data_IF_271534568816
#
_entry.id   IF_271534568816
#
_cell.length_a   1.000
_cell.length_b   1.000
_cell.length_c   1.000
_cell.angle_alpha   90.00
_cell.angle_beta   90.00
_cell.angle_gamma   90.00
#
_symmetry.space_group_name_H-M   'P 1'
#
loop_
_entity.id
_entity.type
_entity.pdbx_description
1 polymer ?
#
# COMPACT_ATOMS: atom_id res chain seq x y z
N UNK A 1 14.34 -41.16 -9.17
CA UNK A 1 15.64 -40.62 -9.29
C UNK A 1 16.33 -40.97 -10.24
N UNK A 2 16.27 -39.90 -11.24
CA UNK A 2 17.34 -40.08 -11.79
C UNK A 2 18.69 -39.66 -11.91
N UNK A 3 19.85 -40.72 -12.51
CA UNK A 3 21.09 -40.49 -11.84
C UNK A 3 22.06 -39.13 -12.52
N UNK A 4 21.07 -37.91 -11.51
CA UNK A 4 21.82 -36.47 -11.99
C UNK A 4 23.40 -36.95 -12.31
N UNK A 5 24.23 -37.49 -12.11
CA UNK A 5 25.49 -37.81 -11.84
C UNK A 5 26.07 -37.57 -13.47
N UNK A 6 25.38 -38.19 -14.13
CA UNK A 6 25.45 -38.00 -15.76
C UNK A 6 25.51 -36.99 -16.29
N UNK A 7 24.87 -36.08 -15.66
CA UNK A 7 25.04 -34.88 -16.43
C UNK A 7 26.72 -33.75 -15.95
N UNK A 8 27.62 -34.26 -15.39
CA UNK A 8 28.42 -33.10 -14.23
C UNK A 8 29.89 -32.99 -15.84
N UNK A 9 30.04 -31.71 -16.02
CA UNK A 9 31.57 -31.34 -16.49
C UNK A 9 32.13 -31.45 -15.80
N UNK A 10 32.70 -32.25 -14.69
CA UNK A 10 33.55 -32.57 -13.58
C UNK A 10 33.53 -33.46 -13.13
N UNK A 11 35.00 -34.43 -13.12
CA UNK A 11 34.83 -36.07 -12.45
C UNK A 11 35.97 -35.75 -11.61
N UNK A 12 36.01 -36.66 -10.62
CA UNK A 12 37.52 -37.13 -9.98
C UNK A 12 38.26 -38.29 -10.60
N UNK A 13 38.99 -38.74 -10.90
CA UNK A 13 39.75 -40.51 -11.51
C UNK A 13 40.25 -41.02 -9.86
N UNK A 14 39.83 -41.85 -9.41
CA UNK A 14 40.85 -42.96 -8.77
C UNK A 14 41.51 -43.96 -8.73
N UNK A 15 42.60 -44.09 -7.91
CA UNK A 15 42.91 -45.38 -8.32
C UNK A 15 42.51 -46.20 -7.79
N UNK A 16 43.16 -47.68 -8.04
CA UNK A 16 42.65 -48.93 -6.99
C UNK A 16 42.84 -48.85 -5.30
N UNK A 17 43.86 -48.00 -5.27
CA UNK A 17 44.09 -47.55 -3.51
C UNK A 17 43.31 -46.70 -2.94
N UNK A 18 42.36 -45.75 -3.74
CA UNK A 18 41.03 -44.70 -3.35
C UNK A 18 42.20 -43.21 -3.06
N UNK A 19 43.09 -43.22 -3.66
CA UNK A 19 44.01 -42.46 -3.68
C UNK A 19 43.37 -41.24 -5.05
N UNK A 20 43.06 -39.41 -4.77
CA UNK A 20 42.34 -39.55 -6.18
C UNK A 20 43.86 -39.21 -7.00
N UNK A 21 43.43 -39.22 -8.65
CA UNK A 21 45.50 -39.40 -9.47
C UNK A 21 45.31 -37.89 -10.38
N UNK A 22 43.34 -37.83 -10.78
CA UNK A 22 43.37 -36.68 -11.53
C UNK A 22 41.95 -36.06 -11.05
N UNK A 23 41.69 -34.38 -11.17
CA UNK A 23 40.69 -33.91 -10.72
C UNK A 23 40.17 -32.97 -12.13
N UNK A 24 39.41 -33.34 -12.98
CA UNK A 24 39.38 -32.74 -14.04
C UNK A 24 38.17 -32.36 -14.70
N UNK A 25 38.16 -31.13 -15.13
CA UNK A 25 36.43 -30.37 -15.89
C UNK A 25 36.58 -30.44 -16.86
N UNK A 26 35.61 -30.05 -17.33
CA UNK A 26 35.44 -30.43 -18.77
C UNK A 26 34.85 -29.36 -19.45
N UNK A 27 35.79 -28.17 -20.43
CA UNK A 27 35.34 -27.21 -20.66
C UNK A 27 35.46 -27.19 -22.21
N UNK A 28 34.36 -26.53 -22.94
CA UNK A 28 33.83 -26.73 -24.31
C UNK A 28 34.43 -27.95 -24.80
N UNK A 29 34.05 -29.27 -24.39
CA UNK A 29 34.37 -30.58 -25.05
C UNK A 29 36.50 -30.94 -24.92
N UNK A 30 36.90 -30.26 -23.90
CA UNK A 30 38.26 -30.50 -23.37
C UNK A 30 38.55 -30.75 -22.11
N UNK A 31 39.14 -32.00 -22.24
CA UNK A 31 39.42 -32.79 -20.31
C UNK A 31 40.31 -31.85 -20.05
N UNK A 32 40.72 -30.80 -18.81
CA UNK A 32 41.82 -30.47 -18.04
C UNK A 32 41.71 -30.84 -16.87
N UNK A 33 42.57 -31.20 -16.99
CA UNK A 33 43.39 -31.57 -15.08
C UNK A 33 43.69 -29.72 -14.63
N UNK A 34 42.96 -30.12 -13.70
CA UNK A 34 42.26 -28.87 -12.22
C UNK A 34 43.48 -29.34 -11.27
N UNK A 35 43.90 -28.42 -10.09
CA UNK A 35 44.75 -28.79 -8.85
C UNK A 35 43.48 -28.91 -8.00
N UNK A 36 43.29 -29.83 -7.05
CA UNK A 36 41.80 -29.70 -5.88
C UNK A 36 41.44 -28.34 -5.80
N UNK A 37 41.79 -27.74 -5.13
CA UNK A 37 41.57 -26.10 -4.89
C UNK A 37 40.61 -25.67 -6.02
N UNK A 38 40.90 -25.34 -7.44
CA UNK A 38 40.17 -25.31 -7.97
C UNK A 38 39.00 -26.18 -8.53
N UNK A 39 38.66 -27.35 -8.05
CA UNK A 39 37.79 -28.32 -8.27
C UNK A 39 36.88 -27.89 -7.27
N UNK A 40 37.41 -27.95 -6.16
CA UNK A 40 36.25 -27.64 -4.89
C UNK A 40 36.06 -26.13 -5.41
N UNK A 41 36.59 -25.29 -5.41
CA UNK A 41 35.31 -24.14 -5.62
C UNK A 41 34.56 -23.87 -6.89
N UNK A 42 35.10 -24.98 -7.67
CA UNK A 42 33.97 -25.11 -8.92
C UNK A 42 32.88 -26.21 -8.84
N UNK A 43 33.12 -26.63 -7.39
CA UNK A 43 31.70 -27.67 -7.59
C UNK A 43 31.16 -27.52 -6.01
N UNK A 44 31.69 -26.44 -5.56
CA UNK A 44 31.14 -25.61 -4.28
C UNK A 44 30.31 -24.66 -5.15
N UNK A 45 30.43 -23.89 -5.75
CA UNK A 45 29.92 -22.69 -6.82
C UNK A 45 28.23 -23.86 -7.52
N UNK A 46 28.53 -25.06 -8.30
CA UNK A 46 27.25 -25.88 -8.69
C UNK A 46 26.46 -26.58 -7.53
N UNK A 47 26.88 -26.63 -6.53
CA UNK A 47 26.44 -26.97 -5.21
C UNK A 47 25.64 -25.63 -4.64
N UNK A 48 26.09 -24.46 -4.80
CA UNK A 48 25.61 -23.34 -4.29
C UNK A 48 23.93 -23.03 -5.20
N UNK A 49 24.06 -23.09 -6.68
CA UNK A 49 23.28 -22.73 -7.44
C UNK A 49 21.93 -24.03 -7.22
N UNK A 50 22.13 -25.21 -7.11
CA UNK A 50 21.61 -26.09 -6.87
C UNK A 50 20.76 -26.18 -5.88
N UNK A 51 21.11 -25.56 -4.57
CA UNK A 51 20.69 -24.73 -3.51
C UNK A 51 19.55 -24.19 -3.44
N UNK A 52 20.02 -22.85 -4.56
CA UNK A 52 19.01 -21.54 -4.56
C UNK A 52 17.95 -22.21 -5.88
N UNK A 53 18.06 -23.12 -7.03
CA UNK A 53 17.11 -23.55 -7.50
C UNK A 53 16.49 -24.72 -7.14
N UNK A 54 16.97 -25.58 -6.60
CA UNK A 54 15.97 -27.05 -6.47
C UNK A 54 15.50 -27.14 -5.05
N UNK A 55 16.81 -26.71 -4.23
CA UNK A 55 16.07 -27.07 -2.67
C UNK A 55 15.66 -25.81 -1.75
N UNK A 56 15.29 -24.66 -2.43
CA UNK A 56 14.82 -23.37 -1.90
C UNK A 56 13.07 -23.98 -2.28
N UNK A 57 12.28 -23.93 -0.99
CA UNK A 57 10.85 -24.99 -0.85
C UNK A 57 10.70 -23.50 -2.04
N UNK A 58 9.67 -24.04 -3.11
CA UNK A 58 8.80 -23.73 -3.78
C UNK A 58 7.36 -22.84 -2.94
N UNK A 59 7.87 -22.03 -2.75
CA UNK A 59 6.85 -20.75 -1.96
C UNK A 59 7.52 -19.88 -0.66
N UNK A 60 8.79 -19.94 -0.77
CA UNK A 60 9.54 -19.04 -0.06
C UNK A 60 10.89 -17.73 -0.41
N UNK A 61 9.93 -17.90 -1.54
CA UNK A 61 10.32 -16.62 -2.53
C UNK A 61 9.06 -15.02 -2.35
N UNK A 62 9.46 -14.25 -1.74
CA UNK A 62 8.09 -13.26 -1.78
C UNK A 62 8.76 -12.56 -2.86
N UNK A 63 8.41 -12.26 -4.00
CA UNK A 63 8.36 -11.46 -5.33
C UNK A 63 7.68 -10.02 -4.71
N UNK A 64 8.68 -8.97 -4.70
CA UNK A 64 7.61 -7.46 -4.68
C UNK A 64 7.02 -7.17 -5.74
N UNK A 65 6.69 -7.84 -6.71
CA UNK A 65 5.94 -7.37 -7.86
C UNK A 65 4.54 -8.43 -7.57
N UNK A 66 4.62 -9.54 -6.99
CA UNK A 66 3.81 -10.24 -6.99
C UNK A 66 3.04 -9.49 -5.97
N UNK A 67 3.44 -9.13 -4.85
CA UNK A 67 3.22 -8.65 -3.40
C UNK A 67 2.23 -7.40 -4.01
N UNK A 68 2.24 -6.67 -4.73
CA UNK A 68 2.16 -5.11 -5.10
C UNK A 68 1.01 -5.81 -6.33
N UNK A 69 1.43 -6.50 -7.02
CA UNK A 69 -0.02 -6.94 -7.95
C UNK A 69 -1.36 -7.80 -7.06
N UNK A 70 -0.92 -8.17 -5.87
CA UNK A 70 -1.75 -9.26 -4.84
C UNK A 70 -2.35 -8.07 -3.76
N UNK A 71 -2.22 -6.62 -4.21
CA UNK A 71 -2.38 -5.70 -3.21
C UNK A 71 -2.45 -5.29 -2.12
N UNK A 72 -0.81 -6.31 -1.38
CA UNK A 72 -0.42 -6.00 -0.39
C UNK A 72 0.36 -5.11 0.13
N UNK A 73 -0.10 -4.57 1.05
CA UNK A 73 0.42 -3.30 1.68
C UNK A 73 1.82 -3.14 1.76
N UNK A 74 2.80 -2.79 1.76
CA UNK A 74 4.18 -2.36 2.44
C UNK A 74 4.65 -2.01 3.58
N UNK A 75 3.17 -2.24 4.76
CA UNK A 75 2.98 -2.09 5.79
C UNK A 75 2.92 -3.41 6.29
N UNK A 76 2.43 -3.93 5.86
CA UNK A 76 1.75 -5.71 6.46
C UNK A 76 3.26 -6.51 6.50
N UNK A 77 4.54 -5.98 6.04
CA UNK A 77 5.75 -5.90 6.45
C UNK A 77 6.26 -5.41 7.60
N UNK A 78 5.51 -4.99 8.44
CA UNK A 78 6.31 -4.11 9.41
C UNK A 78 7.26 -3.04 9.21
N UNK A 79 7.34 -2.66 7.83
CA UNK A 79 7.83 -1.63 7.75
C UNK A 79 6.89 -0.31 7.91
N UNK A 80 7.33 0.72 9.11
CA UNK A 80 6.62 1.66 9.16
C UNK A 80 6.79 2.59 8.09
N UNK A 81 6.07 2.47 6.37
CA UNK A 81 6.98 3.62 5.89
C UNK A 81 6.39 4.49 6.03
N UNK A 82 7.65 5.65 6.17
CA UNK A 82 7.30 6.74 5.92
C UNK A 82 6.54 7.63 5.24
N UNK A 83 4.99 8.16 5.01
CA UNK A 83 4.39 8.70 4.11
C UNK A 83 5.07 9.47 2.85
N UNK A 84 4.57 9.15 1.48
CA UNK A 84 5.55 9.71 0.29
C UNK A 84 5.73 11.44 0.47
N UNK A 85 6.55 11.96 -0.28
CA UNK A 85 6.13 13.46 -0.13
C UNK A 85 4.92 14.09 -1.11
N UNK A 86 4.65 12.70 -1.83
CA UNK A 86 4.18 13.49 -2.49
C UNK A 86 2.33 13.28 -1.45
N UNK A 87 2.39 12.19 -0.78
CA UNK A 87 1.14 12.48 0.13
C UNK A 87 1.15 13.24 1.23
N UNK A 88 2.22 13.28 1.78
CA UNK A 88 2.40 15.10 2.81
C UNK A 88 1.97 15.89 1.65
N UNK A 89 2.08 16.19 0.51
CA UNK A 89 2.40 17.88 -0.17
C UNK A 89 0.00 17.31 -0.13
N UNK A 90 -0.34 16.76 -0.60
CA UNK A 90 -2.09 16.27 -0.85
C UNK A 90 -2.70 16.53 0.58
N UNK A 91 -1.79 16.09 1.57
CA UNK A 91 -2.76 15.83 2.88
C UNK A 91 -2.39 17.25 2.92
N UNK A 92 -1.27 18.12 3.10
CA UNK A 92 -1.78 19.69 3.54
C UNK A 92 -2.31 20.76 2.42
N UNK A 93 -2.64 20.17 1.26
CA UNK A 93 -3.41 20.66 0.82
C UNK A 93 -4.55 20.58 0.89
N UNK A 94 -5.36 19.15 1.00
CA UNK A 94 -6.58 18.91 1.80
C UNK A 94 -6.83 19.80 3.14
N UNK A 95 -6.05 19.90 3.89
CA UNK A 95 -6.04 20.38 5.01
C UNK A 95 -6.35 21.89 4.78
N UNK A 96 -5.59 22.52 4.46
CA UNK A 96 -5.81 23.83 3.77
C UNK A 96 -7.67 24.45 3.32
N UNK A 97 -7.72 23.44 2.30
CA UNK A 97 -8.99 23.90 1.39
C UNK A 97 -9.99 23.40 2.48
N UNK A 98 -10.13 22.72 3.47
CA UNK A 98 -10.73 22.17 4.70
C UNK A 98 -11.03 23.62 5.36
N UNK A 99 -9.47 24.25 5.68
CA UNK A 99 -9.60 25.14 6.28
C UNK A 99 -9.79 26.65 5.72
N UNK A 100 -10.24 26.33 4.84
CA UNK A 100 -10.67 27.88 3.86
C UNK A 100 -12.55 27.43 4.28
N UNK A 101 -12.60 26.29 3.61
CA UNK A 101 -14.09 25.86 3.41
C UNK A 101 -14.47 26.38 4.74
N UNK A 102 -13.72 25.31 6.17
CA UNK A 102 -14.29 26.02 7.54
C UNK A 102 -14.81 27.27 7.66
N UNK A 103 -13.73 28.20 6.99
CA UNK A 103 -13.96 29.65 7.86
C UNK A 103 -15.13 30.29 6.83
N UNK A 104 -15.01 29.54 5.91
CA UNK A 104 -16.57 30.44 4.45
C UNK A 104 -17.65 29.95 5.37
N UNK A 105 -17.70 28.61 5.93
CA UNK A 105 -18.91 28.28 6.44
C UNK A 105 -19.45 28.90 7.37
N UNK A 106 -18.23 29.04 8.36
CA UNK A 106 -18.63 29.79 9.76
C UNK A 106 -18.68 31.15 9.73
N UNK A 107 -18.27 32.65 8.60
CA UNK A 107 -19.03 33.22 7.86
C UNK A 107 -20.05 33.68 7.06
N UNK A 108 -20.27 32.37 6.61
CA UNK A 108 -22.38 31.99 6.16
C UNK A 108 -22.71 31.77 7.47
N UNK A 109 -22.86 30.79 8.31
CA UNK A 109 -23.16 31.06 9.74
C UNK A 109 -23.86 32.52 10.62
N UNK A 110 -22.61 32.94 10.46
CA UNK A 110 -22.68 34.77 11.33
C UNK A 110 -23.86 35.34 10.30
N UNK A 111 -23.92 35.11 8.99
CA UNK A 111 -24.56 36.52 7.81
C UNK A 111 -26.54 35.55 8.18
N UNK A 112 -26.16 34.75 8.92
CA UNK A 112 -27.63 34.02 9.04
C UNK A 112 -28.51 34.56 10.33
N UNK A 113 -29.67 34.82 10.27
CA UNK A 113 -30.22 35.35 11.20
C UNK A 113 -30.46 34.45 12.41
N UNK A 114 -30.72 34.85 13.48
CA UNK A 114 -30.59 33.68 14.93
C UNK A 114 -31.61 32.93 15.16
N UNK A 115 -32.68 33.26 14.65
CA UNK A 115 -33.96 31.87 14.26
C UNK A 115 -33.36 30.59 13.65
N UNK A 116 -32.71 31.06 12.43
CA UNK A 116 -32.42 30.41 10.69
C UNK A 116 -30.89 29.49 11.50
N UNK A 117 -30.18 30.35 12.42
CA UNK A 117 -28.95 29.24 12.91
C UNK A 117 -29.03 28.46 13.68
N UNK A 118 -30.10 28.81 14.85
CA UNK A 118 -30.67 27.74 15.74
C UNK A 118 -31.35 26.63 15.10
N UNK A 119 -32.26 26.92 14.05
CA UNK A 119 -32.32 25.81 13.38
C UNK A 119 -31.74 24.79 12.35
N UNK A 120 -30.36 24.94 11.96
CA UNK A 120 -29.74 24.61 11.51
C UNK A 120 -28.18 24.22 12.64
N UNK A 121 -28.39 24.43 13.42
CA UNK A 121 -27.70 24.21 14.82
C UNK A 121 -28.21 22.63 15.41
N UNK A 122 -29.80 22.78 15.48
CA UNK A 122 -30.37 21.63 16.00
C UNK A 122 -30.39 20.27 14.87
N UNK A 123 -30.35 20.67 13.41
CA UNK A 123 -30.87 19.73 13.02
C UNK A 123 -29.15 19.18 12.45
N UNK A 124 -28.19 19.51 12.36
CA UNK A 124 -26.40 18.77 11.73
C UNK A 124 -25.70 18.75 13.11
N UNK A 125 -25.55 19.69 14.28
CA UNK A 125 -24.91 19.51 15.01
C UNK A 125 -25.85 18.58 16.09
N UNK A 126 -27.01 18.95 16.58
CA UNK A 126 -27.51 18.81 17.84
C UNK A 126 -28.17 17.24 17.15
N UNK A 127 -27.90 17.21 16.17
CA UNK A 127 -28.77 15.48 15.63
C UNK A 127 -30.23 15.70 15.65
N UNK A 128 -30.60 16.91 15.99
CA UNK A 128 -32.71 16.36 16.33
C UNK A 128 -33.46 16.34 15.19
N UNK A 129 -34.60 15.81 15.22
CA UNK A 129 -35.66 15.41 13.96
C UNK A 129 -36.02 16.68 13.34
N UNK A 130 -36.67 16.82 12.22
CA UNK A 130 -37.48 17.50 12.21
C UNK A 130 -38.82 17.88 12.59
N UNK A 131 -39.29 16.88 12.99
CA UNK A 131 -40.16 16.65 13.72
C UNK A 131 -40.19 17.02 15.63
N UNK A 132 -39.19 16.54 15.72
CA UNK A 132 -38.57 17.30 17.21
C UNK A 132 -38.52 18.43 17.81
N UNK A 133 -37.51 18.88 16.59
CA UNK A 133 -37.96 20.45 16.56
C UNK A 133 -39.26 21.33 16.44
N UNK A 134 -39.95 20.99 15.16
CA UNK A 134 -41.10 21.41 14.74
C UNK A 134 -41.93 21.26 15.98
N UNK A 135 -42.14 20.19 16.95
CA UNK A 135 -42.75 20.01 18.31
C UNK A 135 -42.34 20.96 19.46
N UNK A 136 -41.13 21.20 19.83
CA UNK A 136 -40.52 22.05 20.66
C UNK A 136 -40.78 23.47 19.89
N UNK A 137 -41.09 24.31 18.79
CA UNK A 137 -41.13 25.28 18.44
C UNK A 137 -42.98 25.48 18.28
N UNK A 138 -43.52 24.35 18.53
CA UNK A 138 -44.98 24.76 18.27
C UNK A 138 -45.17 24.96 16.71
N UNK A 139 -44.57 23.79 15.80
CA UNK A 139 -45.17 24.48 14.34
C UNK A 139 -45.11 23.18 13.83
N UNK A 140 -45.90 23.24 12.49
CA UNK A 140 -45.59 21.70 11.48
C UNK A 140 -44.34 21.61 11.07
N UNK A 141 -44.25 20.04 10.53
CA UNK A 141 -43.06 19.50 10.17
C UNK A 141 -42.50 20.18 8.90
N UNK A 142 -43.46 20.63 8.03
CA UNK A 142 -43.69 20.94 6.65
C UNK A 142 -42.94 22.51 6.38
N UNK A 143 -43.30 23.41 7.92
CA UNK A 143 -42.71 24.39 7.56
C UNK A 143 -41.28 24.61 8.29
N UNK A 144 -41.16 23.63 8.98
CA UNK A 144 -39.48 23.43 9.46
C UNK A 144 -38.70 22.90 7.67
N UNK A 145 -39.12 22.19 7.43
CA UNK A 145 -38.35 21.59 6.28
C UNK A 145 -38.39 22.84 5.13
N UNK A 146 -39.60 23.31 5.15
CA UNK A 146 -39.58 25.08 4.00
C UNK A 146 -38.94 25.26 4.77
N UNK A 147 -38.16 26.01 5.81
CA UNK A 147 -37.66 26.77 6.73
C UNK A 147 -35.96 26.38 5.81
N UNK A 148 -35.90 25.28 6.30
CA UNK A 148 -34.44 24.92 6.09
C UNK A 148 -34.11 24.69 4.84
N UNK A 149 -34.64 24.33 3.63
CA UNK A 149 -34.22 24.34 2.28
C UNK A 149 -34.42 25.74 1.51
N UNK A 150 -35.26 26.72 2.09
CA UNK A 150 -34.79 28.18 2.09
C UNK A 150 -33.36 28.55 2.50
N UNK A 151 -33.08 28.40 3.90
CA UNK A 151 -31.67 28.56 4.19
C UNK A 151 -30.67 27.79 3.48
N UNK A 152 -30.71 26.64 2.70
CA UNK A 152 -29.54 25.65 2.39
C UNK A 152 -29.32 26.62 0.94
N UNK A 153 -30.71 27.14 0.48
CA UNK A 153 -30.25 27.94 -0.85
C UNK A 153 -29.60 29.09 -0.79
N UNK A 154 -29.85 29.80 0.57
CA UNK A 154 -29.50 31.42 0.75
C UNK A 154 -27.82 30.54 1.43
N UNK A 155 -27.49 29.84 1.64
CA UNK A 155 -26.10 29.38 2.24
C UNK A 155 -25.71 29.28 0.83
N UNK A 156 -26.02 28.50 -0.13
CA UNK A 156 -24.96 28.48 -0.81
C UNK A 156 -25.36 29.14 -1.94
N UNK A 157 -26.30 30.38 -1.87
CA UNK A 157 -25.88 31.93 -2.68
C UNK A 157 -24.36 32.14 -1.94
N UNK A 158 -24.14 31.82 -0.98
CA UNK A 158 -23.35 32.61 -0.36
C UNK A 158 -21.74 32.20 -0.91
N UNK A 159 -22.22 30.88 -0.74
CA UNK A 159 -20.66 30.22 -1.31
C UNK A 159 -20.84 30.32 -2.97
N UNK A 160 -21.66 30.36 -3.43
CA UNK A 160 -21.34 30.81 -5.04
C UNK A 160 -20.43 32.67 -5.13
N UNK A 161 -20.92 33.09 -4.37
CA UNK A 161 -20.38 34.72 -4.21
C UNK A 161 -19.02 34.53 -3.61
N UNK A 162 -18.87 33.82 -2.85
CA UNK A 162 -17.06 33.73 -2.17
C UNK A 162 -16.54 32.60 -3.32
N UNK A 163 -16.39 31.59 -4.05
CA UNK A 163 -16.44 30.90 -4.84
C UNK A 163 -16.09 31.53 -5.96
N UNK A 164 -16.51 32.71 -6.47
CA UNK A 164 -15.76 33.47 -7.65
C UNK A 164 -15.10 34.65 -7.43
#
# INVERSE_FOLDING_TARGET
MEKWQENRNYRKIRDENGTVIANIITVDGRDVAVTEDVFAAYAQMDRRERYLSEDLPTGKVLSMEQLAEDGVLPDYVGAETAPSAEDCVLARESEREREELTSLLLAALIALEDRDRQLITALFYDRLSTREYARRIGVTQRAVIKRRDRILRDMKKYFEKFAA
#
